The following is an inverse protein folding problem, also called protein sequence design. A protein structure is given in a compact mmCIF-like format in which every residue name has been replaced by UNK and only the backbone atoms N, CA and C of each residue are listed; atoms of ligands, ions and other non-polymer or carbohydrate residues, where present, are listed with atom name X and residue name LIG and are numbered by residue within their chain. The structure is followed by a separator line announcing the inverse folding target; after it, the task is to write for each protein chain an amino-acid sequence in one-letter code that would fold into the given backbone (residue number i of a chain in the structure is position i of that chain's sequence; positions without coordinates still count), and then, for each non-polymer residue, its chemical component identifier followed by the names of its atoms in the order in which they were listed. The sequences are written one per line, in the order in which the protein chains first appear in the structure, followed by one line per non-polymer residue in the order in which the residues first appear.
data_IF_335025235320
#
_entry.id   IF_335025235320
#
_cell.length_a   1.000
_cell.length_b   1.000
_cell.length_c   1.000
_cell.angle_alpha   90.00
_cell.angle_beta   90.00
_cell.angle_gamma   90.00
#
_symmetry.space_group_name_H-M   'P 1'
#
loop_
_entity.id
_entity.type
_entity.pdbx_description
1 polymer ?
#
# COMPACT_ATOMS: atom_id res chain seq x y z
N UNK A 1 23.40 0.47 2.96
CA UNK A 1 22.55 0.04 1.82
C UNK A 1 23.28 -1.74 1.80
N UNK A 2 22.98 -2.37 2.45
CA UNK A 2 23.77 -4.36 2.44
C UNK A 2 22.43 -4.62 0.93
N UNK A 3 22.97 -4.38 -0.43
CA UNK A 3 22.19 -5.15 -1.71
C UNK A 3 21.83 -6.39 -1.30
N UNK A 4 22.71 -6.94 -0.59
CA UNK A 4 22.59 -8.32 -0.16
C UNK A 4 21.38 -8.93 0.07
N UNK A 5 20.97 -8.27 1.28
CA UNK A 5 19.55 -8.30 2.01
C UNK A 5 18.18 -7.48 0.75
N UNK A 6 18.50 -6.45 -0.08
CA UNK A 6 17.68 -6.18 -1.11
C UNK A 6 17.33 -6.99 -1.75
N UNK A 7 18.68 -7.84 -2.44
CA UNK A 7 18.72 -8.56 -3.32
C UNK A 7 17.15 -9.97 -2.66
N UNK A 8 17.93 -10.56 -1.57
CA UNK A 8 16.62 -11.30 -1.25
C UNK A 8 15.38 -11.10 -1.19
N UNK A 9 15.43 -9.47 -0.50
CA UNK A 9 13.94 -9.09 -0.30
C UNK A 9 13.01 -9.05 -1.88
N UNK A 10 13.83 -8.77 -3.00
CA UNK A 10 13.63 -8.86 -4.35
C UNK A 10 12.90 -10.34 -4.46
N UNK A 11 13.80 -11.35 -4.49
CA UNK A 11 13.62 -13.01 -4.93
C UNK A 11 12.35 -13.31 -3.64
N UNK A 12 12.36 -13.19 -2.74
CA UNK A 12 11.35 -12.72 -1.77
C UNK A 12 9.83 -12.77 -2.43
N UNK A 13 10.10 -11.53 -3.02
CA UNK A 13 8.64 -11.22 -3.54
C UNK A 13 8.49 -11.96 -4.93
N UNK A 14 9.47 -11.73 -5.50
CA UNK A 14 9.10 -13.09 -6.76
C UNK A 14 8.80 -14.40 -6.49
N UNK A 15 9.27 -15.10 -5.22
CA UNK A 15 8.39 -16.23 -5.15
C UNK A 15 7.34 -16.37 -4.55
N UNK A 16 6.59 -15.06 -4.57
CA UNK A 16 5.12 -14.45 -3.67
C UNK A 16 4.51 -14.53 -5.21
N UNK A 17 4.72 -14.68 -6.30
CA UNK A 17 4.38 -14.23 -7.51
C UNK A 17 4.34 -13.02 -8.21
N UNK A 18 4.82 -12.00 -7.83
CA UNK A 18 5.59 -10.84 -8.28
C UNK A 18 6.72 -11.10 -9.48
N UNK A 19 6.32 -10.44 -10.70
CA UNK A 19 7.07 -10.88 -11.72
C UNK A 19 8.36 -9.29 -11.41
N UNK A 20 9.82 -9.57 -12.08
CA UNK A 20 10.73 -8.96 -12.17
C UNK A 20 10.72 -7.67 -12.76
N UNK A 21 9.87 -7.74 -13.96
CA UNK A 21 9.30 -6.66 -14.89
C UNK A 21 8.13 -5.96 -13.80
N UNK A 22 7.27 -6.28 -13.42
CA UNK A 22 6.11 -5.53 -12.33
C UNK A 22 7.04 -5.07 -11.18
N UNK A 23 7.65 -5.38 -10.62
CA UNK A 23 8.43 -4.97 -9.77
C UNK A 23 10.09 -3.57 -10.14
N UNK A 24 10.78 -3.89 -11.30
CA UNK A 24 11.11 -3.04 -12.27
C UNK A 24 10.51 -1.57 -12.43
N UNK A 25 9.11 -2.16 -12.62
CA UNK A 25 8.33 -0.62 -12.63
C UNK A 25 7.49 -0.40 -11.39
N UNK A 26 7.77 -1.05 -11.00
CA UNK A 26 7.10 -0.28 -9.64
C UNK A 26 8.10 0.64 -9.30
N UNK A 27 9.70 0.23 -9.42
CA UNK A 27 10.59 1.21 -9.09
C UNK A 27 11.14 2.07 -9.82
N UNK A 28 10.43 2.55 -11.37
CA UNK A 28 10.47 3.19 -11.77
C UNK A 28 12.11 2.99 -12.74
N UNK A 29 12.68 1.56 -12.87
CA UNK A 29 13.77 1.42 -13.53
C UNK A 29 13.59 0.69 -14.77
N UNK A 30 14.19 -0.01 -15.64
CA UNK A 30 14.28 -0.71 -16.45
C UNK A 30 14.49 -1.72 -16.29
N UNK A 31 14.05 -3.33 -16.98
CA UNK A 31 13.77 -4.49 -16.80
C UNK A 31 15.26 -5.02 -16.57
N UNK A 32 16.01 -4.60 -17.45
CA UNK A 32 17.82 -4.61 -17.68
C UNK A 32 18.21 -3.99 -16.63
N UNK A 33 17.90 -2.84 -16.16
CA UNK A 33 18.62 -2.59 -14.73
C UNK A 33 18.19 -3.25 -13.62
N UNK A 34 16.58 -4.08 -13.56
CA UNK A 34 16.44 -5.07 -12.26
C UNK A 34 17.42 -5.84 -12.37
N UNK A 35 17.39 -6.86 -14.16
CA UNK A 35 18.10 -8.24 -14.12
C UNK A 35 19.41 -7.90 -13.83
N UNK A 36 20.29 -7.04 -14.04
CA UNK A 36 21.62 -6.41 -13.61
C UNK A 36 21.75 -6.34 -12.05
N UNK A 37 21.09 -5.46 -11.53
CA UNK A 37 21.12 -5.48 -10.15
C UNK A 37 20.80 -6.83 -9.56
N UNK A 38 19.96 -7.55 -9.76
CA UNK A 38 19.58 -9.04 -8.82
C UNK A 38 20.65 -10.05 -9.01
N UNK A 39 21.37 -9.92 -10.40
CA UNK A 39 22.38 -10.82 -10.50
C UNK A 39 23.97 -10.28 -9.80
N UNK A 40 23.90 -9.32 -9.43
CA UNK A 40 25.15 -8.44 -9.16
C UNK A 40 26.56 -7.89 -10.27
N UNK A 41 25.71 -7.55 -11.54
CA UNK A 41 26.62 -7.47 -12.30
C UNK A 41 26.56 -6.01 -12.78
N UNK A 42 25.56 -5.21 -12.07
CA UNK A 42 25.41 -3.79 -12.18
C UNK A 42 26.85 -2.63 -11.50
N UNK A 43 27.26 -2.69 -12.47
CA UNK A 43 28.12 -1.52 -12.17
C UNK A 43 28.51 -0.49 -11.24
N UNK A 44 29.30 0.60 -11.81
CA UNK A 44 29.68 1.74 -10.67
C UNK A 44 28.49 2.59 -10.02
N UNK A 45 27.25 2.35 -10.47
CA UNK A 45 25.74 2.83 -9.96
C UNK A 45 24.98 2.43 -9.16
N UNK A 46 25.61 1.23 -8.28
CA UNK A 46 24.75 0.03 -7.90
C UNK A 46 24.25 1.12 -6.72
N UNK A 47 24.33 1.83 -6.29
CA UNK A 47 24.32 2.35 -4.69
C UNK A 47 22.75 3.12 -5.18
N UNK A 48 23.06 3.98 -6.18
CA UNK A 48 21.93 4.61 -6.77
C UNK A 48 20.66 4.18 -7.27
N UNK A 49 21.23 2.95 -7.90
CA UNK A 49 19.77 2.50 -8.18
C UNK A 49 18.89 1.02 -6.92
N UNK A 50 19.70 1.00 -6.13
CA UNK A 50 19.77 0.11 -4.82
C UNK A 50 18.61 1.37 -4.26
N UNK A 51 18.82 2.35 -3.95
CA UNK A 51 17.93 3.69 -3.50
C UNK A 51 16.81 3.84 -3.84
N UNK A 52 17.12 3.50 -4.76
CA UNK A 52 15.46 3.66 -6.15
C UNK A 52 14.63 2.50 -5.89
N UNK A 53 15.68 1.08 -5.76
CA UNK A 53 14.46 -0.08 -5.76
C UNK A 53 14.12 -0.34 -4.07
N UNK A 54 15.28 -0.10 -3.10
CA UNK A 54 14.19 0.04 -2.03
C UNK A 54 13.35 1.10 -1.51
N UNK A 55 13.35 2.25 -2.16
CA UNK A 55 12.26 3.22 -1.99
C UNK A 55 10.99 3.40 -2.37
N UNK A 56 10.97 1.97 -3.91
CA UNK A 56 9.84 1.88 -4.69
C UNK A 56 9.68 0.40 -4.23
N UNK A 57 10.12 -0.22 -3.65
CA UNK A 57 9.38 -1.43 -2.62
C UNK A 57 9.51 -1.12 -1.07
N UNK A 58 9.09 -0.04 -0.73
CA UNK A 58 9.13 0.62 0.38
C UNK A 58 10.23 -1.02 1.54
N UNK A 59 11.28 -0.81 1.36
CA UNK A 59 12.40 -1.83 1.91
C UNK A 59 13.06 -0.81 2.76
N UNK A 60 13.41 -0.70 4.09
CA UNK A 60 14.08 -0.10 5.22
C UNK A 60 15.38 -1.03 5.67
N UNK A 61 16.86 -0.96 5.56
CA UNK A 61 17.18 -1.44 6.21
C UNK A 61 17.25 -1.02 7.68
N UNK A 62 17.78 -2.05 8.38
CA UNK A 62 17.60 -2.38 9.89
C UNK A 62 16.40 -2.16 10.05
N UNK A 63 15.49 -2.20 9.82
CA UNK A 63 13.88 -2.19 10.40
C UNK A 63 13.72 -3.07 11.33
N UNK A 64 13.29 -2.69 12.45
CA UNK A 64 12.61 -3.14 13.37
C UNK A 64 11.78 -4.39 13.45
N UNK A 65 12.34 -5.67 14.64
CA UNK A 65 11.73 -6.34 14.69
C UNK A 65 10.09 -6.16 15.40
N UNK A 66 8.95 -6.61 14.03
CA UNK A 66 7.84 -6.60 14.31
C UNK A 66 7.26 -7.01 15.36
N UNK A 67 6.57 -6.62 16.64
CA UNK A 67 6.05 -7.37 17.80
C UNK A 67 5.04 -8.13 17.61
N UNK A 68 4.04 -8.83 17.13
CA UNK A 68 2.80 -9.06 17.01
C UNK A 68 1.74 -8.71 18.28
N UNK A 69 2.34 -9.00 19.27
CA UNK A 69 1.65 -9.14 20.82
C UNK A 69 1.19 -7.51 21.09
N UNK A 70 1.62 -6.32 19.91
CA UNK A 70 1.56 -4.93 20.25
C UNK A 70 -0.19 -4.94 19.70
N UNK A 71 -0.73 -3.83 20.91
CA UNK A 71 -1.88 -3.44 20.36
C UNK A 71 -2.34 -2.97 19.39
N UNK A 72 -1.32 -2.06 19.19
CA UNK A 72 -1.77 -1.55 17.34
C UNK A 72 -1.72 -1.91 16.11
N UNK A 73 -0.78 -3.11 16.69
CA UNK A 73 -0.88 -4.16 15.23
C UNK A 73 -1.51 -4.96 15.67
N UNK A 74 -2.15 -5.50 16.79
CA UNK A 74 -3.55 -6.30 16.65
C UNK A 74 -4.94 -5.47 15.73
N UNK A 75 -4.69 -4.27 16.61
CA UNK A 75 -5.87 -3.63 15.43
C UNK A 75 -5.52 -3.73 14.23
N UNK A 76 -4.87 -3.20 13.62
CA UNK A 76 -4.38 -3.28 12.01
C UNK A 76 -4.56 -4.53 11.24
N UNK A 77 -4.01 -5.70 12.16
CA UNK A 77 -4.05 -6.87 11.65
C UNK A 77 -5.38 -7.78 11.27
N UNK A 78 -5.97 -7.01 12.24
CA UNK A 78 -7.68 -7.45 12.72
C UNK A 78 -8.27 -6.74 11.55
N UNK A 79 -8.56 -5.61 10.97
CA UNK A 79 -8.87 -4.98 9.86
C UNK A 79 -8.45 -5.10 8.68
N UNK A 80 -7.02 -5.37 8.21
CA UNK A 80 -6.22 -6.41 7.13
C UNK A 80 -7.05 -8.06 7.36
N UNK A 81 -7.18 -8.37 8.05
CA UNK A 81 -7.66 -9.55 8.03
C UNK A 81 -9.47 -9.80 7.41
N UNK A 82 -10.65 -8.87 8.20
CA UNK A 82 -11.58 -8.50 8.04
C UNK A 82 -11.41 -8.20 6.28
N UNK A 83 -10.71 -6.80 6.06
CA UNK A 83 -11.08 -6.14 4.70
C UNK A 83 -10.74 -7.38 3.83
N UNK A 84 -9.28 -8.43 3.53
CA UNK A 84 -9.47 -9.22 2.84
C UNK A 84 -10.20 -10.06 2.81
N UNK A 85 -10.43 -10.97 3.85
CA UNK A 85 -11.77 -12.17 3.50
C UNK A 85 -12.90 -11.86 3.36
N UNK A 86 -13.73 -10.49 3.57
CA UNK A 86 -14.72 -10.16 3.50
C UNK A 86 -15.24 -9.10 2.23
N UNK A 87 -13.95 -8.94 1.51
CA UNK A 87 -13.95 -7.74 0.52
C UNK A 87 -14.49 -6.29 1.50
N UNK A 88 -13.96 -5.53 1.86
CA UNK A 88 -14.60 -4.83 2.65
C UNK A 88 -13.54 -3.59 2.77
N UNK A 89 -13.95 -2.47 2.42
CA UNK A 89 -12.93 -1.33 2.40
C UNK A 89 -13.03 -0.93 3.82
N UNK A 90 -12.56 -0.54 4.47
CA UNK A 90 -12.06 0.05 6.11
C UNK A 90 -11.20 1.18 6.33
N UNK A 91 -11.51 2.12 6.90
CA UNK A 91 -10.62 3.21 6.82
C UNK A 91 -9.57 3.25 8.51
N UNK A 92 -8.67 3.44 8.34
CA UNK A 92 -7.38 3.87 9.51
C UNK A 92 -7.44 5.22 9.40
N UNK A 93 -8.24 6.04 10.29
CA UNK A 93 -7.71 7.59 10.75
C UNK A 93 -7.03 7.67 12.14
N UNK A 94 -5.61 7.84 12.44
CA UNK A 94 -5.12 7.77 13.45
C UNK A 94 -3.84 8.53 13.60
N UNK A 95 -3.58 9.18 14.89
CA UNK A 95 -2.23 9.66 14.74
C UNK A 95 -1.12 9.31 14.34
N UNK A 96 -0.29 10.08 14.10
CA UNK A 96 1.15 10.02 13.96
C UNK A 96 1.88 9.11 14.85
N UNK A 97 2.81 8.19 14.94
CA UNK A 97 3.35 7.30 15.29
C UNK A 97 2.81 6.19 15.99
N UNK A 98 1.23 5.85 15.78
CA UNK A 98 0.16 4.62 16.02
C UNK A 98 0.64 3.46 15.84
N UNK A 99 2.15 3.35 14.67
CA UNK A 99 2.30 2.15 14.28
C UNK A 99 1.49 1.74 13.21
N UNK A 100 0.84 2.22 11.93
CA UNK A 100 -0.12 2.12 11.09
C UNK A 100 0.91 1.65 10.10
N UNK A 101 2.02 2.22 8.95
CA UNK A 101 2.56 2.12 8.48
C UNK A 101 3.72 0.56 8.73
N UNK A 102 4.27 0.63 9.53
CA UNK A 102 5.21 -0.48 9.97
C UNK A 102 3.92 -1.51 9.86
N UNK A 103 2.77 -1.76 10.50
CA UNK A 103 2.18 -2.68 10.59
C UNK A 103 1.84 -3.42 8.89
N UNK A 104 1.13 -2.22 8.31
CA UNK A 104 1.04 -2.41 7.02
C UNK A 104 1.72 -2.96 6.28
N UNK A 105 2.88 -2.82 6.28
CA UNK A 105 4.49 -3.10 5.72
C UNK A 105 4.65 -4.45 5.96
N UNK A 106 4.48 -4.82 6.77
CA UNK A 106 4.61 -6.32 7.37
C UNK A 106 3.72 -7.23 7.15
N UNK A 107 2.23 -6.54 7.04
CA UNK A 107 1.03 -7.84 6.49
C UNK A 107 1.49 -8.02 5.53
N UNK A 108 1.84 -6.91 4.53
CA UNK A 108 1.23 -7.19 3.00
C UNK A 108 3.43 -7.78 2.93
N UNK A 109 4.36 -7.78 3.61
CA UNK A 109 5.66 -8.89 3.37
C UNK A 109 5.39 -10.42 3.98
N UNK A 110 3.85 -10.26 4.54
CA UNK A 110 3.42 -11.62 5.60
C UNK A 110 2.84 -12.42 4.42
N UNK A 111 2.19 -11.76 3.03
CA UNK A 111 1.45 -12.59 2.48
C UNK A 111 2.14 -13.65 1.96
N UNK A 112 1.54 -14.34 1.54
CA UNK A 112 1.75 -15.89 0.76
C UNK A 112 1.66 -15.34 -1.18
N UNK A 113 1.11 -15.05 -0.92
CA UNK A 113 0.94 -14.56 -2.81
C UNK A 113 0.81 -12.95 -3.47
N UNK A 114 1.00 -12.73 -4.34
CA UNK A 114 1.14 -11.29 -4.74
C UNK A 114 -0.32 -10.71 -4.61
N UNK A 115 -1.30 -11.09 -3.82
CA UNK A 115 -2.77 -10.63 -3.57
C UNK A 115 -2.73 -9.41 -3.01
N UNK A 116 -1.98 -9.18 -2.20
CA UNK A 116 -2.11 -7.63 -1.61
C UNK A 116 -1.36 -6.47 -2.01
N UNK A 117 -2.40 -5.56 -2.78
CA UNK A 117 -1.19 -4.17 -3.35
C UNK A 117 -1.08 -2.85 -2.64
N UNK A 118 0.09 -2.91 -2.40
CA UNK A 118 0.68 -1.64 -1.05
C UNK A 118 1.52 -0.76 -2.15
N UNK A 119 0.74 0.47 -1.74
CA UNK A 119 0.70 1.82 -2.11
C UNK A 119 0.96 3.27 -1.09
N UNK A 120 1.99 3.50 -1.42
CA UNK A 120 1.89 4.34 -0.43
C UNK A 120 1.99 5.75 -1.04
N UNK A 121 1.01 6.44 -0.47
CA UNK A 121 -0.04 7.91 -1.51
C UNK A 121 0.78 8.87 -0.79
N UNK A 122 0.81 9.90 -2.39
CA UNK A 122 1.24 11.71 -1.67
C UNK A 122 0.07 12.33 -2.56
N UNK A 123 0.62 13.54 -2.23
CA UNK A 123 -0.17 14.58 -2.74
C UNK A 123 -0.36 14.36 -4.23
N UNK A 124 -1.10 13.40 -4.82
CA UNK A 124 -1.61 13.37 -6.03
C UNK A 124 -3.28 13.54 -6.82
N UNK A 125 -2.99 14.27 -7.77
CA UNK A 125 -4.24 14.31 -8.34
C UNK A 125 -5.11 12.86 -9.03
N UNK A 126 -6.10 12.90 -9.27
CA UNK A 126 -6.86 11.51 -10.06
C UNK A 126 -5.92 11.57 -11.06
N UNK A 127 -5.60 11.23 -11.71
CA UNK A 127 -4.35 10.91 -12.97
C UNK A 127 -2.99 10.77 -12.39
N UNK A 128 -2.61 10.97 -11.58
CA UNK A 128 -1.42 10.84 -11.10
C UNK A 128 -1.66 9.12 -10.28
N UNK A 129 -2.52 9.39 -9.13
CA UNK A 129 -2.93 8.64 -8.41
C UNK A 129 -3.11 7.27 -9.62
N UNK A 130 -3.47 7.31 -10.34
CA UNK A 130 -4.46 5.82 -10.91
C UNK A 130 -3.21 5.51 -11.77
N UNK A 131 -2.37 6.62 -12.34
CA UNK A 131 -0.44 5.65 -13.21
C UNK A 131 -0.06 5.46 -11.72
N UNK A 132 -0.19 5.99 -10.79
CA UNK A 132 1.04 5.47 -9.76
C UNK A 132 0.35 3.78 -8.75
N UNK A 133 -0.90 4.11 -9.12
CA UNK A 133 -1.60 2.26 -8.69
C UNK A 133 -1.54 1.02 -9.68
N UNK A 134 -1.60 1.68 -11.32
CA UNK A 134 -1.62 0.92 -12.62
C UNK A 134 -0.12 0.22 -11.90
N UNK A 135 0.38 1.09 -12.36
CA UNK A 135 2.19 0.98 -12.64
C UNK A 135 2.51 -0.04 -11.32
N UNK A 136 1.95 0.04 -10.13
CA UNK A 136 2.58 -0.69 -8.71
C UNK A 136 2.15 -1.91 -9.02
N UNK A 137 0.66 -2.53 -9.88
CA UNK A 137 0.43 -3.72 -10.31
C UNK A 137 1.19 -4.18 -11.65
N UNK A 138 2.40 -3.48 -12.15
CA UNK A 138 3.10 -4.19 -12.91
C UNK A 138 2.23 -3.90 -14.41
N UNK A 139 0.95 -2.74 -14.64
CA UNK A 139 0.54 -2.18 -15.67
C UNK A 139 1.21 -1.58 -16.50
N UNK A 140 1.06 -1.17 -17.88
CA UNK A 140 1.77 -0.57 -18.70
C UNK A 140 0.53 0.33 -19.05
N UNK A 141 1.52 1.72 -18.59
CA UNK A 141 0.57 3.04 -18.86
C UNK A 141 1.29 3.62 -19.84
N UNK A 142 0.50 4.45 -20.36
CA UNK A 142 1.19 5.39 -21.56
C UNK A 142 0.38 6.72 -21.56
N UNK A 143 1.55 7.63 -22.38
CA UNK A 143 0.89 9.44 -21.77
C UNK A 143 -0.46 9.42 -22.97
N UNK A 144 -1.06 8.58 -23.40
CA UNK A 144 -2.08 8.81 -24.21
C UNK A 144 -3.30 8.54 -23.38
N UNK A 145 -3.36 7.69 -22.45
CA UNK A 145 -4.35 6.76 -21.45
C UNK A 145 -5.01 8.55 -20.83
N UNK A 146 -6.13 8.60 -20.41
CA UNK A 146 -7.00 8.72 -19.72
C UNK A 146 -7.34 8.88 -18.55
N UNK A 147 -8.07 9.73 -17.44
CA UNK A 147 -8.53 8.76 -16.15
C UNK A 147 -9.29 7.82 -16.41
N UNK A 148 -10.64 7.73 -17.51
CA UNK A 148 -10.97 6.43 -17.54
C UNK A 148 -10.10 5.49 -18.06
N UNK A 149 -9.19 5.35 -18.58
CA UNK A 149 -8.39 4.29 -19.32
C UNK A 149 -7.66 3.86 -18.23
N UNK A 150 -7.08 4.28 -17.45
CA UNK A 150 -6.32 4.45 -16.28
C UNK A 150 -7.49 2.99 -15.08
N UNK A 151 -8.66 3.87 -15.13
CA UNK A 151 -9.42 3.10 -14.31
C UNK A 151 -9.65 1.70 -14.24
N UNK A 152 -9.83 1.57 -16.01
CA UNK A 152 -10.60 0.03 -16.69
C UNK A 152 -9.21 -0.73 -16.68
N UNK A 153 -8.20 0.07 -16.50
CA UNK A 153 -6.71 -0.87 -16.46
C UNK A 153 -6.08 -1.32 -15.19
N UNK A 154 -7.01 -0.36 -14.41
CA UNK A 154 -6.68 -0.78 -13.22
C UNK A 154 -7.90 -2.19 -12.32
N UNK A 155 -8.99 -1.76 -12.82
CA UNK A 155 -10.16 -2.68 -12.58
C UNK A 155 -9.78 -3.95 -12.94
N UNK A 156 -9.29 -4.12 -14.44
CA UNK A 156 -9.36 -5.28 -15.30
C UNK A 156 -8.11 -5.96 -14.03
N UNK A 157 -6.86 -5.57 -14.08
CA UNK A 157 -6.00 -6.11 -12.90
C UNK A 157 -6.44 -6.49 -11.90
N UNK A 158 -7.23 -6.11 -11.13
CA UNK A 158 -8.22 -6.60 -9.55
C UNK A 158 -8.69 -7.83 -10.00
N UNK A 159 -9.88 -7.10 -11.44
CA UNK A 159 -10.21 -8.51 -11.26
C UNK A 159 -10.11 -9.77 -11.89
N UNK A 160 -8.83 -9.63 -12.54
CA UNK A 160 -8.06 -10.91 -12.85
C UNK A 160 -7.81 -11.25 -11.55
N UNK A 161 -7.34 -11.06 -10.52
CA UNK A 161 -6.73 -11.59 -9.37
C UNK A 161 -7.92 -11.69 -7.86
N UNK A 162 -9.10 -11.89 -8.13
CA UNK A 162 -10.38 -11.57 -7.27
C UNK A 162 -10.28 -13.12 -6.92
N UNK A 163 -9.62 -14.50 -7.34
CA UNK A 163 -9.58 -15.51 -7.03
C UNK A 163 -8.88 -15.94 -5.68
N UNK A 164 -7.83 -14.48 -5.42
CA UNK A 164 -6.82 -14.40 -4.38
C UNK A 164 -7.74 -13.51 -3.38
N UNK A 165 -8.49 -12.95 -3.66
CA UNK A 165 -8.95 -11.97 -2.53
C UNK A 165 -8.42 -10.61 -2.52
N UNK A 166 -8.11 -10.33 -3.73
CA UNK A 166 -7.25 -8.87 -3.62
C UNK A 166 -7.49 -7.80 -2.72
N UNK A 167 -6.76 -7.28 -1.73
CA UNK A 167 -6.77 -6.32 -0.84
C UNK A 167 -5.37 -4.96 -1.23
N UNK A 168 -6.32 -3.81 -1.45
CA UNK A 168 -5.25 -2.66 -1.65
C UNK A 168 -5.15 -2.21 -0.33
N UNK A 169 -3.94 -1.74 -0.40
CA UNK A 169 -3.60 -0.92 1.44
C UNK A 169 -2.86 0.63 0.38
N UNK A 170 -3.97 1.53 0.79
CA UNK A 170 -3.69 2.59 0.21
C UNK A 170 -3.16 3.59 1.80
N UNK A 171 -1.54 3.61 1.65
CA UNK A 171 -0.90 4.25 3.24
C UNK A 171 -1.27 5.89 3.30
N UNK A 172 -0.82 6.85 3.93
CA UNK A 172 -0.82 8.31 3.87
C UNK A 172 -2.05 8.45 2.89
N UNK A 173 -3.22 8.24 3.01
CA UNK A 173 -4.23 8.34 1.92
C UNK A 173 -4.76 9.58 2.45
N UNK A 174 -4.61 10.31 3.92
CA UNK A 174 -4.84 11.65 4.03
C UNK A 174 -4.13 12.80 2.64
N UNK A 175 -3.04 12.73 2.08
CA UNK A 175 -2.42 13.21 1.56
C UNK A 175 -2.63 13.31 0.44
N UNK A 176 -4.13 12.50 -0.49
CA UNK A 176 -3.92 12.43 -1.90
C UNK A 176 -5.36 13.89 -2.24
N UNK A 177 -5.13 14.27 -3.26
CA UNK A 177 -6.09 15.30 -3.48
C UNK A 177 -7.80 14.83 -3.73
N UNK A 178 -8.53 16.22 -3.45
CA UNK A 178 -10.10 15.22 -3.47
C UNK A 178 -10.22 14.66 -4.71
N UNK A 179 -9.83 14.84 -5.84
CA UNK A 179 -10.12 14.50 -7.65
C UNK A 179 -9.47 12.83 -6.87
N UNK A 180 -7.95 12.63 -6.41
CA UNK A 180 -7.89 11.21 -6.42
C UNK A 180 -8.57 10.47 -5.64
N UNK A 181 -9.19 11.14 -4.10
CA UNK A 181 -10.03 10.44 -3.67
C UNK A 181 -11.72 9.93 -3.96
N UNK A 182 -12.00 11.11 -5.31
CA UNK A 182 -13.46 10.55 -5.59
C UNK A 182 -12.88 9.27 -6.62
N UNK A 183 -12.15 9.04 -7.30
CA UNK A 183 -11.44 7.73 -7.94
C UNK A 183 -11.58 6.49 -7.03
N UNK A 184 -11.75 6.57 -6.12
CA UNK A 184 -12.10 5.53 -4.84
C UNK A 184 -13.53 4.65 -5.24
N UNK A 185 -14.66 5.59 -5.86
CA UNK A 185 -15.71 5.55 -5.48
C UNK A 185 -16.06 4.34 -7.15
N UNK A 186 -16.12 4.74 -8.08
CA UNK A 186 -15.61 3.89 -9.27
C UNK A 186 -14.95 2.77 -9.06
N UNK A 187 -13.79 2.71 -8.43
CA UNK A 187 -12.80 1.86 -8.38
C UNK A 187 -13.65 0.68 -7.26
N UNK A 188 -14.47 1.04 -5.76
CA UNK A 188 -15.19 0.23 -5.13
C UNK A 188 -16.14 -0.23 -6.03
N UNK A 189 -17.16 0.26 -6.54
CA UNK A 189 -17.96 0.10 -7.72
C UNK A 189 -17.78 -1.48 -8.50
N UNK A 190 -16.96 -1.25 -9.37
CA UNK A 190 -16.56 -2.01 -10.39
C UNK A 190 -15.83 -2.98 -9.66
N UNK A 191 -15.31 -2.81 -8.53
CA UNK A 191 -14.75 -4.10 -7.67
C UNK A 191 -15.17 -4.43 -6.60
N UNK A 192 -16.85 -4.07 -6.84
CA UNK A 192 -17.62 -5.13 -5.95
C UNK A 192 -17.54 -6.22 -5.54
N UNK A 193 -17.51 -6.95 -4.24
CA UNK A 193 -17.38 -8.25 -4.01
C UNK A 193 -16.30 -8.78 -4.47
N UNK A 194 -15.03 -8.37 -4.78
CA UNK A 194 -13.66 -8.67 -5.00
C UNK A 194 -12.60 -8.24 -4.56
N UNK A 195 -12.85 -6.87 -3.93
CA UNK A 195 -11.61 -6.03 -4.08
C UNK A 195 -12.02 -5.98 -1.93
N UNK A 196 -11.13 -6.15 -1.58
CA UNK A 196 -10.84 -5.82 -0.13
C UNK A 196 -10.13 -3.98 0.27
N UNK A 197 -10.52 -3.37 1.03
CA UNK A 197 -9.44 -2.17 0.36
C UNK A 197 -8.82 -1.69 2.36
N UNK A 198 -7.57 -1.25 2.70
CA UNK A 198 -7.30 -0.96 3.69
C UNK A 198 -6.70 0.52 3.51
N UNK A 199 -7.65 1.89 3.75
CA UNK A 199 -7.26 3.47 3.36
C UNK A 199 -6.60 3.77 4.88
N UNK A 200 -5.46 4.04 4.98
CA UNK A 200 -4.96 4.35 6.36
C UNK A 200 -4.43 6.12 5.86
N UNK A 201 -4.60 7.04 7.22
CA UNK A 201 -3.96 7.98 7.15
C UNK A 201 -4.01 8.27 8.68
N UNK A 202 -3.31 9.82 8.98
CA UNK A 202 -3.43 10.56 9.68
C UNK A 202 -4.96 10.59 10.71
N UNK A 203 -5.55 11.17 11.39
CA UNK A 203 -6.66 12.03 11.95
C UNK A 203 -7.45 12.83 10.86
N UNK A 204 -6.60 13.19 10.25
CA UNK A 204 -7.29 14.55 8.83
C UNK A 204 -7.84 14.20 7.95
N UNK A 205 -7.42 12.97 7.74
CA UNK A 205 -8.58 12.08 6.73
C UNK A 205 -9.93 11.77 7.25
N UNK A 206 -10.14 11.02 8.29
CA UNK A 206 -11.40 11.28 8.80
C UNK A 206 -12.22 12.25 8.80
N UNK A 207 -11.37 13.66 9.58
CA UNK A 207 -11.77 14.84 9.75
C UNK A 207 -11.97 15.74 7.94
N UNK A 208 -11.42 15.44 7.45
CA UNK A 208 -11.26 16.35 6.01
C UNK A 208 -13.03 15.40 4.87
N UNK A 209 -13.07 14.05 5.03
CA UNK A 209 -14.09 13.61 4.87
C UNK A 209 -15.48 14.35 5.65
N UNK A 210 -15.46 13.65 6.27
CA UNK A 210 -16.28 14.47 7.78
C UNK A 210 -17.10 15.89 7.52
N UNK A 211 -15.93 16.59 7.33
CA UNK A 211 -16.05 18.14 7.10
C UNK A 211 -16.83 18.56 5.42
N UNK A 212 -16.90 17.53 4.47
CA UNK A 212 -17.21 17.76 3.11
C UNK A 212 -18.52 16.80 3.00
N UNK A 213 -18.97 16.10 3.95
CA UNK A 213 -19.85 15.14 3.72
C UNK A 213 -21.12 16.59 2.99
N UNK A 214 -21.88 16.00 2.01
CA UNK A 214 -23.34 17.24 2.02
C UNK A 214 -22.55 18.54 1.82
N UNK A 215 -21.64 18.90 1.07
CA UNK A 215 -20.99 20.33 0.47
C UNK A 215 -20.07 19.98 -0.38
N UNK A 216 -19.65 19.01 -0.61
CA UNK A 216 -18.69 18.26 -1.98
C UNK A 216 -18.76 17.12 -2.53
N UNK A 217 -19.47 17.45 -3.70
CA UNK A 217 -19.40 16.02 -4.50
C UNK A 217 -18.74 14.88 -3.87
N UNK A 218 -18.84 13.58 -3.90
CA UNK A 218 -17.98 12.53 -3.75
C UNK A 218 -18.11 12.20 -2.21
N UNK A 219 -17.78 13.10 -1.13
CA UNK A 219 -17.44 13.01 0.28
C UNK A 219 -18.36 12.43 0.83
N UNK A 220 -19.78 12.12 0.66
CA UNK A 220 -21.00 11.40 1.22
C UNK A 220 -20.71 9.55 1.08
N UNK A 221 -20.22 9.62 -0.66
CA UNK A 221 -20.13 8.49 -1.39
C UNK A 221 -18.91 7.09 -0.54
N UNK A 222 -17.87 8.93 -0.87
CA UNK A 222 -16.62 8.06 0.01
C UNK A 222 -16.79 7.64 1.71
N UNK A 223 -17.70 8.81 1.89
CA UNK A 223 -17.78 8.12 3.47
C UNK A 223 -18.77 6.89 3.95
N UNK A 224 -19.57 6.67 3.02
CA UNK A 224 -20.60 5.45 2.88
C UNK A 224 -20.07 4.71 2.52
N UNK A 225 -18.73 4.20 1.75
CA UNK A 225 -17.86 3.04 1.08
C UNK A 225 -16.82 2.40 2.17
N UNK A 226 -16.56 3.78 3.35
CA UNK A 226 -15.81 3.36 4.73
C UNK A 226 -16.62 2.81 5.70
N UNK A 227 -18.20 2.73 5.28
CA UNK A 227 -19.16 2.41 6.46
C UNK A 227 -19.54 3.03 7.02
N UNK A 228 -18.63 4.49 7.28
CA UNK A 228 -18.93 5.81 7.81
C UNK A 228 -18.33 5.58 9.04
N UNK A 229 -17.48 4.59 9.41
CA UNK A 229 -16.70 3.76 10.24
C UNK A 229 -15.02 4.20 9.95
N UNK A 230 -14.27 4.87 11.31
CA UNK A 230 -13.00 4.85 10.98
C UNK A 230 -12.62 4.02 12.20
N UNK A 231 -11.55 3.48 11.97
CA UNK A 231 -10.96 2.44 12.58
C UNK A 231 -9.55 3.88 13.92
N UNK A 232 -9.47 3.81 14.87
CA UNK A 232 -8.49 4.49 15.60
C UNK A 232 -7.74 3.37 16.32
N UNK A 233 -6.57 3.90 16.35
CA UNK A 233 -5.24 3.22 16.85
C UNK A 233 -5.08 3.83 18.20
N UNK A 234 -5.32 2.63 19.57
CA UNK A 234 -4.64 3.17 20.20
C UNK A 234 -3.14 3.74 21.09
N UNK A 235 -2.24 2.86 19.86
CA UNK A 235 -0.78 3.44 19.45
C UNK A 235 -0.20 2.31 21.03
N UNK A 236 1.22 2.30 21.20
CA UNK A 236 1.55 1.22 21.96
C UNK A 236 1.29 1.74 23.36
N UNK A 237 0.78 0.92 24.45
CA UNK A 237 0.88 0.77 25.73
C UNK A 237 2.45 0.86 26.56
N UNK A 238 2.67 0.93 27.60
CA UNK A 238 3.65 0.71 27.86
C UNK A 238 4.29 -0.71 28.08
N UNK A 239 3.34 -1.63 28.27
CA UNK A 239 3.71 -3.03 27.78
C UNK A 239 4.19 -3.62 26.68
N UNK A 240 3.46 -2.62 25.28
CA UNK A 240 3.55 -2.77 24.17
C UNK A 240 5.37 -2.08 23.99
N UNK A 241 5.65 -1.15 24.45
CA UNK A 241 6.78 -0.65 24.57
C UNK A 241 8.14 -1.45 25.22
N UNK A 242 7.78 -2.04 26.39
CA UNK A 242 8.79 -2.60 27.06
C UNK A 242 9.11 -4.48 25.90
N UNK A 243 7.75 -4.74 25.03
CA UNK A 243 7.93 -5.84 24.52
C UNK A 243 8.88 -5.77 23.06
N UNK A 244 8.43 -4.70 22.40
CA UNK A 244 9.27 -3.60 21.33
C UNK A 244 10.45 -3.46 21.50
N UNK A 245 11.36 -3.36 22.90
CA UNK A 245 12.35 -3.11 22.98
C UNK A 245 13.17 -3.99 23.34
N UNK A 246 12.65 -5.20 23.93
CA UNK A 246 12.79 -6.24 24.63
C UNK A 246 13.57 -7.20 22.86
N UNK A 247 12.58 -7.45 22.12
CA UNK A 247 12.53 -7.85 20.66
C UNK A 247 13.42 -7.07 20.03
N UNK A 248 14.06 -5.77 20.11
CA UNK A 248 14.88 -5.01 19.36
C UNK A 248 16.49 -5.17 19.79
N UNK A 249 16.33 -5.39 20.99
CA UNK A 249 18.14 -5.45 22.34
C UNK A 249 17.65 -4.55 22.75
N UNK A 250 16.96 -3.62 23.09
CA UNK A 250 17.02 -2.61 23.97
C UNK A 250 16.56 -2.58 25.37
#
# INVERSE_FOLDING_TARGET
MDNQALKTYIEKLINRGSSATELARKCGISDTAMSQFRSGKYGANEDSIAEKIASGLNYYENAWNVVESVTSYQQVRTAFVAAKRNHKWMCISSRSGSGKTQSLIDLYNMSADNSVIYLKCRKWTARKFLTKLATCMGETVTRYMDNDDLMDLVVSHINRMAGKSPLLILDDAGKLAHSALCTLIPLYDDTLHRLGAIVAGTETLERNIKRYVGRVEGYDEIDGRFCRNYIALLGATKKDVKAICAANGI
#
